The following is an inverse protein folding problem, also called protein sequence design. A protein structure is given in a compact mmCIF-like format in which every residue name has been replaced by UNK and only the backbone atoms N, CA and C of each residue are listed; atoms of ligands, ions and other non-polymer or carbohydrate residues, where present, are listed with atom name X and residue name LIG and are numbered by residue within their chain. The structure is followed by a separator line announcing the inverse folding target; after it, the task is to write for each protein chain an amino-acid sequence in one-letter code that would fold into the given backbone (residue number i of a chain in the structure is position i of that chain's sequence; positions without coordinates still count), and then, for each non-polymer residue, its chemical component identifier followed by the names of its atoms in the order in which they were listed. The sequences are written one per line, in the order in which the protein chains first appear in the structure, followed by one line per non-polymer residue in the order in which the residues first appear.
data_IF_815891589431
#
_entry.id   IF_815891589431
#
_cell.length_a   1.000
_cell.length_b   1.000
_cell.length_c   1.000
_cell.angle_alpha   90.00
_cell.angle_beta   90.00
_cell.angle_gamma   90.00
#
_symmetry.space_group_name_H-M   'P 1'
#
loop_
_entity.id
_entity.type
_entity.pdbx_description
1 polymer ?
#
# COMPACT_ATOMS: atom_id res chain seq x y z
N UNK A 1 -11.30 4.68 -24.70
CA UNK A 1 -11.52 6.54 -24.78
C UNK A 1 -12.09 6.60 -23.68
N UNK A 2 -11.62 6.51 -22.67
CA UNK A 2 -12.21 6.77 -20.71
C UNK A 2 -12.66 8.15 -20.30
N UNK A 3 -13.71 8.22 -20.63
CA UNK A 3 -14.55 9.76 -20.00
C UNK A 3 -14.13 9.63 -18.78
N UNK A 4 -13.24 10.30 -18.23
CA UNK A 4 -13.06 9.62 -16.52
C UNK A 4 -12.45 11.36 -16.77
N UNK A 5 -12.91 12.32 -17.23
CA UNK A 5 -13.05 14.04 -16.90
C UNK A 5 -14.00 14.09 -15.94
N UNK A 6 -14.24 13.36 -14.62
CA UNK A 6 -14.70 13.37 -13.20
C UNK A 6 -13.73 14.53 -12.56
N UNK A 7 -14.40 15.99 -13.36
CA UNK A 7 -13.85 17.40 -12.73
C UNK A 7 -13.23 17.59 -10.79
N UNK A 8 -12.05 16.80 -11.24
CA UNK A 8 -11.19 16.56 -9.38
C UNK A 8 -11.27 17.75 -8.75
N UNK A 9 -11.64 18.09 -7.92
CA UNK A 9 -11.71 19.73 -6.79
C UNK A 9 -10.48 20.41 -7.25
N UNK A 10 -10.24 21.67 -7.44
CA UNK A 10 -9.23 22.38 -6.86
C UNK A 10 -9.38 23.64 -6.08
N UNK A 11 -8.26 22.69 -5.15
CA UNK A 11 -8.20 23.19 -3.48
C UNK A 11 -7.19 23.95 -3.27
N UNK A 12 -7.02 25.02 -2.69
CA UNK A 12 -5.89 26.02 -2.18
C UNK A 12 -5.23 25.10 -1.02
N UNK A 13 -4.16 25.31 -1.30
CA UNK A 13 -3.66 24.96 0.12
C UNK A 13 -3.52 24.86 1.30
N UNK A 14 -3.96 26.24 1.79
CA UNK A 14 -4.64 26.72 3.02
C UNK A 14 -5.99 25.70 3.53
N UNK A 15 -6.52 25.49 2.54
CA UNK A 15 -7.89 24.64 2.78
C UNK A 15 -7.55 23.12 2.97
N UNK A 16 -6.73 22.73 1.80
CA UNK A 16 -6.13 21.36 1.87
C UNK A 16 -5.79 21.09 3.11
N UNK A 17 -4.67 22.11 3.75
CA UNK A 17 -4.02 21.65 5.44
C UNK A 17 -5.41 21.95 6.10
N UNK A 18 -6.16 22.74 5.96
CA UNK A 18 -6.95 22.23 7.47
C UNK A 18 -7.75 21.37 7.37
N UNK A 19 -8.06 20.71 6.51
CA UNK A 19 -8.70 19.06 6.72
C UNK A 19 -7.88 18.36 5.41
N UNK A 20 -7.14 17.55 5.24
CA UNK A 20 -6.58 16.61 4.11
C UNK A 20 -7.36 15.40 3.79
N UNK A 21 -8.55 15.39 5.31
CA UNK A 21 -8.92 13.51 5.10
C UNK A 21 -10.00 13.93 4.46
N UNK A 22 -11.15 15.05 4.33
CA UNK A 22 -11.93 15.35 3.34
C UNK A 22 -11.76 14.78 1.76
N UNK A 23 -10.62 14.57 1.58
CA UNK A 23 -10.33 13.99 0.08
C UNK A 23 -9.43 12.83 0.07
N UNK A 24 -9.79 12.24 1.01
CA UNK A 24 -9.31 10.90 0.99
C UNK A 24 -9.89 9.96 -0.14
N UNK A 25 -11.01 10.37 -0.36
CA UNK A 25 -11.74 9.35 -0.92
C UNK A 25 -11.81 9.89 -2.53
N UNK A 26 -11.92 11.29 -2.76
CA UNK A 26 -12.06 11.54 -4.01
C UNK A 26 -10.97 12.53 -4.79
N UNK A 27 -10.03 12.58 -4.34
CA UNK A 27 -8.74 13.29 -4.52
C UNK A 27 -8.99 14.84 -4.64
N UNK A 28 -7.65 15.51 -5.06
CA UNK A 28 -7.50 16.86 -5.30
C UNK A 28 -6.65 17.13 -5.87
N UNK A 29 -6.87 18.40 -6.58
CA UNK A 29 -5.66 19.59 -7.12
C UNK A 29 -5.58 20.09 -6.37
N UNK A 30 -4.17 20.14 -5.58
CA UNK A 30 -3.81 21.45 -4.46
C UNK A 30 -2.99 22.63 -5.31
N UNK A 31 -3.54 23.46 -5.00
CA UNK A 31 -3.64 24.51 -5.73
C UNK A 31 -2.67 25.47 -5.03
N UNK A 32 -1.32 26.15 -5.47
CA UNK A 32 -0.43 27.32 -4.44
C UNK A 32 -0.31 28.56 -4.85
N UNK A 33 -0.90 29.65 -4.82
CA UNK A 33 -0.93 31.29 -5.80
C UNK A 33 -1.51 30.75 -7.33
N UNK A 34 -2.62 29.79 -7.24
CA UNK A 34 -3.56 29.27 -8.18
C UNK A 34 -2.87 28.94 -9.52
N UNK A 35 -1.94 27.89 -8.76
CA UNK A 35 -1.52 27.32 -9.53
C UNK A 35 -1.02 25.74 -9.69
N UNK A 36 -1.48 25.01 -10.26
CA UNK A 36 -1.07 23.31 -9.67
C UNK A 36 -0.29 22.71 -9.26
N UNK A 37 -0.09 22.58 -7.48
CA UNK A 37 1.28 21.89 -7.52
C UNK A 37 1.64 20.25 -7.02
N UNK A 38 0.07 20.27 -6.95
CA UNK A 38 0.68 18.57 -6.23
C UNK A 38 -0.97 17.71 -6.40
N UNK A 39 -1.56 16.39 -7.05
CA UNK A 39 -2.00 16.20 -7.13
C UNK A 39 -2.63 14.73 -6.01
N UNK A 40 -3.70 15.16 -5.30
CA UNK A 40 -3.81 13.72 -4.24
C UNK A 40 -4.23 12.86 -5.30
N UNK A 41 -4.82 11.52 -5.03
CA UNK A 41 -5.55 10.81 -5.83
C UNK A 41 -5.66 9.40 -4.52
N UNK A 42 -6.83 9.24 -4.69
CA UNK A 42 -7.40 7.95 -3.71
C UNK A 42 -6.68 6.84 -3.99
N UNK A 43 -5.94 6.29 -3.23
CA UNK A 43 -5.61 5.06 -3.23
C UNK A 43 -6.52 3.92 -2.76
N UNK A 44 -7.65 3.57 -3.85
CA UNK A 44 -8.72 2.50 -4.06
C UNK A 44 -8.03 1.54 -3.13
N UNK A 45 -8.42 1.74 -2.00
CA UNK A 45 -8.05 0.34 -1.32
C UNK A 45 -9.37 -0.55 -1.56
N UNK A 46 -8.92 -1.53 -2.29
CA UNK A 46 -9.66 -2.61 -2.33
C UNK A 46 -9.04 -4.14 -1.84
N UNK A 47 -8.75 -3.71 -0.50
CA UNK A 47 -8.13 -4.73 0.41
C UNK A 47 -8.89 -5.60 0.73
N UNK A 48 -9.30 -5.84 0.30
CA UNK A 48 -10.43 -7.93 0.55
C UNK A 48 -10.44 -8.20 -0.37
N UNK A 49 -10.65 -7.74 -1.70
CA UNK A 49 -10.72 -9.06 -3.23
C UNK A 49 -9.40 -9.09 -3.19
N UNK A 50 -8.21 -8.61 -3.11
CA UNK A 50 -6.81 -8.74 -3.53
C UNK A 50 -6.06 -9.62 -2.44
N UNK A 51 -6.80 -8.65 -1.11
CA UNK A 51 -5.78 -10.05 -0.12
C UNK A 51 -6.15 -11.35 0.17
N UNK A 52 -8.04 -10.93 -0.01
CA UNK A 52 -8.85 -12.66 0.00
C UNK A 52 -7.78 -13.86 -0.93
N UNK A 53 -7.57 -12.64 -2.08
CA UNK A 53 -7.67 -13.59 -3.28
C UNK A 53 -5.67 -14.36 -2.99
N UNK A 54 -5.00 -13.31 -2.75
CA UNK A 54 -3.53 -14.05 -2.21
C UNK A 54 -3.58 -14.41 -1.16
N UNK A 55 -4.38 -14.77 0.12
CA UNK A 55 -4.28 -15.36 1.01
C UNK A 55 -5.06 -17.17 0.12
N UNK A 56 -5.80 -16.71 -0.64
CA UNK A 56 -6.35 -18.11 -1.03
C UNK A 56 -5.14 -18.58 -1.63
N UNK A 57 -4.63 -17.89 -2.82
CA UNK A 57 -3.63 -18.56 -3.78
C UNK A 57 -2.36 -18.93 -2.61
N UNK A 58 -1.84 -18.57 -1.59
CA UNK A 58 -1.11 -18.90 -0.49
C UNK A 58 -1.54 -20.36 0.31
N UNK A 59 -2.68 -20.69 1.07
CA UNK A 59 -3.28 -21.05 0.93
C UNK A 59 -3.25 -22.67 0.45
N UNK A 60 -3.23 -22.57 -1.14
CA UNK A 60 -3.08 -23.54 -1.76
C UNK A 60 -1.77 -24.08 -2.64
N UNK A 61 -0.97 -22.97 -2.51
CA UNK A 61 0.62 -22.71 -2.57
C UNK A 61 1.34 -24.22 -1.23
N UNK A 62 1.08 -23.63 0.43
CA UNK A 62 1.27 -24.20 1.62
C UNK A 62 0.62 -25.63 1.66
N UNK A 63 -0.29 -26.08 0.86
CA UNK A 63 -1.29 -27.15 0.88
C UNK A 63 -0.23 -27.95 -0.25
N UNK A 64 0.41 -27.56 -1.31
CA UNK A 64 1.69 -28.40 -2.11
C UNK A 64 2.52 -28.69 -1.63
N UNK A 65 3.36 -27.96 -0.92
CA UNK A 65 4.38 -27.71 0.10
C UNK A 65 4.48 -28.84 1.05
N UNK A 66 5.31 -29.77 1.18
CA UNK A 66 5.69 -30.90 2.33
C UNK A 66 5.66 -29.43 3.51
N UNK A 67 5.18 -30.07 4.54
CA UNK A 67 5.22 -28.98 5.72
C UNK A 67 7.10 -28.95 6.61
N UNK A 68 7.51 -30.75 5.72
CA UNK A 68 9.01 -30.52 6.64
C UNK A 68 9.73 -29.96 5.92
N UNK A 69 10.03 -29.39 4.32
CA UNK A 69 10.37 -28.59 3.97
C UNK A 69 10.45 -27.04 4.05
N UNK A 70 9.48 -26.83 4.34
CA UNK A 70 8.61 -25.36 4.92
C UNK A 70 8.84 -24.68 6.42
N UNK A 71 9.05 -25.91 6.92
CA UNK A 71 10.16 -25.51 8.48
C UNK A 71 11.40 -25.71 8.61
N UNK A 72 11.97 -26.12 7.58
CA UNK A 72 12.97 -25.94 7.47
C UNK A 72 13.90 -24.76 6.73
N UNK A 73 13.47 -24.21 6.13
CA UNK A 73 13.30 -23.49 5.12
C UNK A 73 13.37 -21.79 6.13
N UNK A 74 11.81 -21.76 6.92
CA UNK A 74 11.65 -21.17 8.07
C UNK A 74 12.69 -21.10 8.76
N UNK A 75 13.37 -21.72 9.71
CA UNK A 75 14.48 -22.06 10.75
C UNK A 75 15.26 -21.74 9.73
N UNK A 76 15.98 -21.96 8.43
CA UNK A 76 16.96 -21.25 7.98
C UNK A 76 17.01 -19.43 7.78
N UNK A 77 15.73 -19.07 7.39
CA UNK A 77 15.65 -17.49 7.28
C UNK A 77 15.62 -16.98 8.73
N UNK A 78 15.05 -17.84 9.92
CA UNK A 78 15.13 -17.11 11.19
C UNK A 78 16.75 -16.78 11.55
N UNK A 79 17.63 -17.76 11.41
CA UNK A 79 18.69 -17.49 11.57
C UNK A 79 19.39 -16.91 11.09
N UNK A 80 18.88 -16.34 9.65
CA UNK A 80 20.16 -15.67 8.82
C UNK A 80 19.46 -14.64 9.17
N UNK A 81 18.09 -14.06 10.12
CA UNK A 81 17.59 -12.71 10.30
C UNK A 81 18.33 -12.18 11.61
N UNK A 82 18.53 -13.56 12.87
CA UNK A 82 19.20 -13.56 14.43
C UNK A 82 20.41 -12.96 13.88
N UNK A 83 21.19 -13.75 13.12
CA UNK A 83 22.21 -12.96 12.54
C UNK A 83 22.60 -11.70 12.18
N UNK A 84 21.75 -11.17 11.34
CA UNK A 84 21.80 -9.72 10.65
C UNK A 84 21.40 -8.84 12.20
N UNK A 85 20.31 -8.61 12.73
CA UNK A 85 20.74 -8.50 14.13
C UNK A 85 21.38 -8.31 14.96
N UNK A 86 22.14 -9.32 15.00
CA UNK A 86 23.59 -9.11 16.43
C UNK A 86 24.75 -8.46 15.21
N UNK A 87 24.71 -8.15 14.29
CA UNK A 87 25.92 -7.35 13.45
C UNK A 87 25.60 -6.09 13.65
N UNK A 88 24.49 -5.64 13.81
CA UNK A 88 23.97 -4.03 13.62
C UNK A 88 23.64 -3.62 15.35
N UNK A 89 24.13 -4.71 16.14
CA UNK A 89 23.85 -4.71 17.71
C UNK A 89 25.56 -4.30 18.18
N UNK A 90 26.65 -4.41 17.42
CA UNK A 90 28.12 -4.09 17.94
C UNK A 90 28.76 -2.09 16.87
#
# INVERSE_FOLDING_TARGET
MSDSDLNEPQVPISVFKANPIAYATTGAVVMVHNKPRLRVVPIAADPDATLAEVKARLRVLNALIDQADADDERRALAAERDADLLEDAQ
#
